data_IF_338028332329
#
_entry.id   IF_338028332329
#
_cell.length_a   1.000
_cell.length_b   1.000
_cell.length_c   1.000
_cell.angle_alpha   90.00
_cell.angle_beta   90.00
_cell.angle_gamma   90.00
#
_symmetry.space_group_name_H-M   'P 1'
#
loop_
_entity.id
_entity.type
_entity.pdbx_description
1 polymer ?
2 non-polymer ?
3 non-polymer ?
4 non-polymer ?
5 water ?
#
# COMPACT_ATOMS: atom_id res chain seq x y z
N UNK A 1 -2.80 18.00 -8.21
CA UNK A 1 -2.40 17.16 -7.06
C UNK A 1 -3.60 16.72 -6.21
N UNK A 2 -3.40 15.69 -5.38
CA UNK A 2 -4.43 15.19 -4.48
C UNK A 2 -4.08 15.50 -3.03
N UNK A 3 -5.09 15.67 -2.18
CA UNK A 3 -4.88 15.93 -0.77
C UNK A 3 -4.62 14.62 -0.03
N UNK A 4 -3.61 14.61 0.84
CA UNK A 4 -3.30 13.44 1.65
C UNK A 4 -3.73 13.76 3.10
N UNK A 5 -4.37 12.84 3.85
CA UNK A 5 -4.78 11.47 3.47
C UNK A 5 -5.86 11.43 2.39
N UNK A 6 -5.77 10.44 1.48
CA UNK A 6 -6.70 10.35 0.37
C UNK A 6 -7.57 9.11 0.47
N UNK A 7 -8.85 9.27 0.15
CA UNK A 7 -9.78 8.16 0.19
C UNK A 7 -10.18 7.83 -1.23
N UNK A 8 -9.80 6.64 -1.71
CA UNK A 8 -10.22 6.21 -3.03
C UNK A 8 -11.18 5.01 -2.85
N UNK A 9 -12.49 5.21 -3.10
CA UNK A 9 -13.43 4.09 -3.03
C UNK A 9 -13.11 3.06 -4.11
N UNK A 10 -13.35 1.78 -3.80
CA UNK A 10 -13.16 0.65 -4.72
C UNK A 10 -14.56 0.02 -4.78
N UNK A 11 -15.47 0.59 -5.59
CA UNK A 11 -16.87 0.15 -5.58
C UNK A 11 -17.10 -1.34 -5.78
N UNK A 12 -17.71 -1.99 -4.80
CA UNK A 12 -17.95 -3.42 -4.86
C UNK A 12 -16.71 -4.24 -4.55
N UNK A 13 -15.71 -3.62 -3.91
CA UNK A 13 -14.48 -4.32 -3.56
C UNK A 13 -13.52 -4.55 -4.71
N UNK A 14 -12.52 -5.36 -4.46
CA UNK A 14 -11.51 -5.68 -5.45
C UNK A 14 -11.82 -7.01 -6.13
N UNK A 15 -11.23 -7.21 -7.29
CA UNK A 15 -11.41 -8.45 -8.02
C UNK A 15 -10.07 -8.78 -8.71
N UNK A 16 -9.77 -10.07 -8.96
CA UNK A 16 -8.55 -10.39 -9.71
C UNK A 16 -8.57 -9.71 -11.10
N UNK A 17 -7.40 -9.24 -11.55
CA UNK A 17 -7.18 -8.47 -12.80
C UNK A 17 -7.43 -6.96 -12.60
N UNK A 18 -7.75 -6.51 -11.37
CA UNK A 18 -7.93 -5.08 -11.10
C UNK A 18 -6.56 -4.50 -10.71
N UNK A 19 -6.07 -3.52 -11.48
CA UNK A 19 -4.79 -2.85 -11.25
C UNK A 19 -4.98 -1.41 -10.71
N UNK A 20 -4.43 -1.14 -9.52
CA UNK A 20 -4.50 0.17 -8.89
C UNK A 20 -3.12 0.82 -9.04
N UNK A 21 -3.06 2.09 -9.49
CA UNK A 21 -1.82 2.82 -9.72
C UNK A 21 -1.81 4.11 -8.89
N UNK A 22 -0.76 4.28 -8.09
CA UNK A 22 -0.56 5.46 -7.27
C UNK A 22 0.68 6.12 -7.79
N UNK A 23 0.57 7.41 -8.14
CA UNK A 23 1.69 8.19 -8.60
C UNK A 23 1.88 9.33 -7.62
N UNK A 24 3.11 9.56 -7.26
CA UNK A 24 3.44 10.66 -6.37
C UNK A 24 4.93 10.89 -6.29
N UNK A 25 5.34 11.71 -5.31
CA UNK A 25 6.72 12.03 -4.99
C UNK A 25 6.91 11.93 -3.48
N UNK A 26 7.92 11.18 -3.04
CA UNK A 26 8.20 11.07 -1.61
C UNK A 26 8.75 12.40 -1.13
N UNK A 27 8.26 12.91 0.01
CA UNK A 27 8.74 14.18 0.53
C UNK A 27 10.21 14.06 0.96
N UNK A 28 11.02 15.15 0.89
CA UNK A 28 12.38 15.07 1.44
C UNK A 28 12.27 14.82 2.96
N UNK A 29 13.16 14.03 3.53
CA UNK A 29 13.09 13.74 4.97
C UNK A 29 11.83 12.95 5.40
N UNK A 30 11.16 12.25 4.45
CA UNK A 30 9.99 11.42 4.75
C UNK A 30 10.29 10.40 5.84
N UNK A 31 9.27 10.03 6.62
CA UNK A 31 9.43 9.03 7.67
C UNK A 31 8.62 7.76 7.33
N UNK A 32 7.43 7.93 6.75
CA UNK A 32 6.56 6.78 6.46
C UNK A 32 5.51 7.08 5.38
N UNK A 33 5.08 6.02 4.71
CA UNK A 33 3.99 6.02 3.73
C UNK A 33 3.08 4.83 4.07
N UNK A 34 1.74 4.94 3.84
CA UNK A 34 0.86 3.79 4.05
C UNK A 34 -0.28 3.73 3.08
N UNK A 35 -0.49 2.55 2.51
CA UNK A 35 -1.63 2.24 1.67
C UNK A 35 -2.49 1.33 2.56
N UNK A 36 -3.78 1.60 2.65
CA UNK A 36 -4.67 0.79 3.47
C UNK A 36 -5.88 0.31 2.67
N UNK A 37 -5.90 -0.96 2.25
CA UNK A 37 -7.08 -1.51 1.57
C UNK A 37 -8.00 -1.96 2.71
N UNK A 38 -9.19 -1.36 2.83
CA UNK A 38 -10.08 -1.62 3.95
C UNK A 38 -11.34 -2.33 3.63
N UNK A 39 -11.78 -3.19 4.57
CA UNK A 39 -13.06 -3.87 4.54
C UNK A 39 -13.78 -3.32 5.77
N UNK A 40 -14.49 -2.21 5.62
CA UNK A 40 -15.11 -1.55 6.77
C UNK A 40 -14.03 -1.01 7.69
N UNK A 41 -14.08 -1.34 9.00
CA UNK A 41 -13.03 -0.91 9.93
C UNK A 41 -11.77 -1.81 9.82
N UNK A 42 -11.87 -2.99 9.18
CA UNK A 42 -10.73 -3.88 9.06
C UNK A 42 -9.79 -3.44 7.97
N UNK A 43 -8.47 -3.63 8.17
CA UNK A 43 -7.53 -3.30 7.11
C UNK A 43 -7.10 -4.62 6.51
N UNK A 44 -7.59 -4.95 5.31
CA UNK A 44 -7.23 -6.20 4.65
C UNK A 44 -5.75 -6.27 4.29
N UNK A 45 -5.20 -5.16 3.83
CA UNK A 45 -3.80 -5.08 3.40
C UNK A 45 -3.28 -3.69 3.69
N UNK A 46 -2.35 -3.60 4.64
CA UNK A 46 -1.67 -2.38 5.05
C UNK A 46 -0.26 -2.51 4.48
N UNK A 47 0.14 -1.61 3.57
CA UNK A 47 1.46 -1.66 2.96
C UNK A 47 2.14 -0.42 3.48
N UNK A 48 3.17 -0.59 4.30
CA UNK A 48 3.77 0.53 5.01
C UNK A 48 5.30 0.69 4.93
N UNK A 49 5.81 1.43 3.93
CA UNK A 49 7.25 1.75 3.92
C UNK A 49 7.64 2.65 5.10
N UNK A 50 8.68 2.26 5.81
CA UNK A 50 9.23 3.02 6.95
C UNK A 50 10.65 3.44 6.61
N UNK A 51 10.89 4.74 6.55
CA UNK A 51 12.19 5.31 6.19
C UNK A 51 13.20 5.34 7.33
N UNK A 52 12.74 5.20 8.58
CA UNK A 52 13.64 5.18 9.73
C UNK A 52 13.06 4.34 10.85
N UNK A 53 13.30 3.03 10.81
CA UNK A 53 12.89 2.14 11.88
C UNK A 53 14.24 1.61 12.38
N UNK A 54 14.72 2.16 13.51
CA UNK A 54 16.03 1.82 14.07
C UNK A 54 17.14 2.13 13.04
N UNK A 55 16.98 3.23 12.28
CA UNK A 55 17.90 3.71 11.25
C UNK A 55 18.02 2.77 10.02
N UNK A 56 16.98 1.97 9.78
CA UNK A 56 16.89 1.11 8.61
C UNK A 56 15.63 1.45 7.84
N UNK A 57 15.62 1.12 6.55
CA UNK A 57 14.47 1.38 5.72
C UNK A 57 13.83 0.01 5.48
N UNK A 58 12.55 -0.14 5.85
CA UNK A 58 11.84 -1.43 5.73
C UNK A 58 10.40 -1.23 5.26
N UNK A 59 9.85 -2.22 4.55
CA UNK A 59 8.44 -2.18 4.21
C UNK A 59 7.70 -3.18 5.13
N UNK A 60 6.74 -2.69 5.92
CA UNK A 60 5.98 -3.54 6.82
C UNK A 60 4.60 -3.81 6.23
N UNK A 61 4.18 -5.09 6.11
CA UNK A 61 2.82 -5.39 5.61
C UNK A 61 2.04 -6.14 6.66
N UNK A 62 0.77 -5.80 6.85
CA UNK A 62 -0.04 -6.46 7.88
C UNK A 62 -1.53 -6.32 7.58
N UNK A 63 -2.37 -6.95 8.41
CA UNK A 63 -3.83 -6.98 8.32
C UNK A 63 -4.33 -6.64 9.71
N UNK A 64 -5.37 -5.81 9.80
CA UNK A 64 -5.95 -5.44 11.09
C UNK A 64 -7.36 -5.97 11.15
N UNK A 65 -7.66 -6.87 12.11
CA UNK A 65 -9.00 -7.48 12.27
C UNK A 65 -9.56 -7.17 13.64
N UNK A 66 -10.80 -6.62 13.73
CA UNK A 66 -11.43 -6.24 15.02
C UNK A 66 -10.51 -5.34 15.85
N UNK A 67 -9.81 -4.43 15.15
CA UNK A 67 -8.90 -3.46 15.75
C UNK A 67 -7.56 -4.02 16.20
N UNK A 68 -7.25 -5.28 15.87
CA UNK A 68 -5.96 -5.86 16.24
C UNK A 68 -5.10 -6.22 15.04
N UNK A 69 -3.85 -5.74 15.03
CA UNK A 69 -2.87 -6.08 14.00
C UNK A 69 -2.47 -7.55 14.13
N UNK A 70 -2.24 -8.18 13.00
CA UNK A 70 -1.83 -9.57 12.96
C UNK A 70 -0.33 -9.72 12.91
N UNK A 71 0.13 -10.85 12.37
CA UNK A 71 1.55 -11.12 12.27
C UNK A 71 2.14 -10.39 11.06
N UNK A 72 3.14 -9.53 11.26
CA UNK A 72 3.73 -8.73 10.18
C UNK A 72 4.50 -9.51 9.14
N UNK A 73 4.58 -8.97 7.90
CA UNK A 73 5.38 -9.55 6.83
C UNK A 73 6.35 -8.46 6.42
N UNK A 74 7.66 -8.73 6.56
CA UNK A 74 8.70 -7.75 6.28
C UNK A 74 9.54 -8.07 5.06
N UNK A 75 9.88 -7.00 4.34
CA UNK A 75 10.61 -6.97 3.09
C UNK A 75 11.82 -6.07 3.25
N UNK A 76 13.01 -6.64 3.04
CA UNK A 76 14.29 -5.97 3.09
C UNK A 76 14.40 -4.97 1.93
N UNK A 77 14.02 -5.39 0.72
CA UNK A 77 14.07 -4.55 -0.47
C UNK A 77 13.23 -3.28 -0.29
N UNK A 78 13.84 -2.10 -0.48
CA UNK A 78 13.17 -0.84 -0.27
C UNK A 78 13.40 0.04 -1.50
N UNK A 79 12.46 0.08 -2.47
CA UNK A 79 12.69 0.86 -3.69
C UNK A 79 12.49 2.38 -3.59
N UNK A 80 11.90 2.86 -2.50
CA UNK A 80 11.63 4.29 -2.35
C UNK A 80 12.85 5.08 -1.97
N UNK A 81 12.89 6.34 -2.36
CA UNK A 81 13.97 7.27 -2.03
C UNK A 81 13.36 8.62 -1.70
N UNK A 82 13.70 9.21 -0.53
CA UNK A 82 13.18 10.51 -0.12
C UNK A 82 13.38 11.56 -1.19
N UNK A 83 12.35 12.33 -1.46
CA UNK A 83 12.40 13.42 -2.42
C UNK A 83 12.19 13.02 -3.86
N UNK A 84 12.01 11.71 -4.15
CA UNK A 84 11.87 11.27 -5.54
C UNK A 84 10.48 10.79 -5.96
N UNK A 85 10.13 11.00 -7.24
CA UNK A 85 8.86 10.48 -7.74
C UNK A 85 8.84 8.94 -7.80
N UNK A 86 7.67 8.39 -7.54
CA UNK A 86 7.46 6.96 -7.49
C UNK A 86 6.16 6.59 -8.17
N UNK A 87 6.02 5.31 -8.46
CA UNK A 87 4.78 4.73 -8.95
C UNK A 87 4.64 3.43 -8.17
N UNK A 88 3.50 3.23 -7.54
CA UNK A 88 3.18 1.98 -6.88
C UNK A 88 2.04 1.40 -7.70
N UNK A 89 2.19 0.14 -8.11
CA UNK A 89 1.10 -0.56 -8.80
C UNK A 89 0.72 -1.77 -7.96
N UNK A 90 -0.56 -1.87 -7.60
CA UNK A 90 -1.05 -3.00 -6.83
C UNK A 90 -1.98 -3.77 -7.75
N UNK A 91 -1.57 -4.97 -8.17
CA UNK A 91 -2.40 -5.80 -9.04
C UNK A 91 -3.08 -6.83 -8.17
N UNK A 92 -4.41 -6.86 -8.17
CA UNK A 92 -5.16 -7.82 -7.39
C UNK A 92 -5.15 -9.14 -8.16
N UNK A 93 -4.65 -10.20 -7.54
CA UNK A 93 -4.59 -11.54 -8.13
C UNK A 93 -5.46 -12.54 -7.31
N UNK A 94 -5.73 -13.77 -7.80
CA UNK A 94 -6.61 -14.68 -7.05
C UNK A 94 -6.21 -14.98 -5.61
N UNK A 95 -4.90 -15.09 -5.34
CA UNK A 95 -4.40 -15.43 -4.01
C UNK A 95 -3.68 -14.33 -3.28
N UNK A 96 -3.37 -13.22 -3.96
CA UNK A 96 -2.60 -12.15 -3.31
C UNK A 96 -2.73 -10.81 -4.00
N UNK A 97 -2.23 -9.78 -3.32
CA UNK A 97 -2.05 -8.45 -3.88
C UNK A 97 -0.59 -8.47 -4.36
N UNK A 98 -0.34 -8.10 -5.62
CA UNK A 98 1.02 -8.07 -6.14
C UNK A 98 1.47 -6.61 -6.28
N UNK A 99 2.52 -6.23 -5.56
CA UNK A 99 3.01 -4.86 -5.59
C UNK A 99 4.27 -4.72 -6.41
N UNK A 100 4.29 -3.74 -7.31
CA UNK A 100 5.45 -3.39 -8.13
C UNK A 100 5.71 -1.92 -7.88
N UNK A 101 6.97 -1.52 -7.65
CA UNK A 101 7.27 -0.10 -7.45
C UNK A 101 8.23 0.35 -8.56
N UNK A 102 7.90 1.42 -9.28
CA UNK A 102 8.71 1.92 -10.39
C UNK A 102 8.94 0.84 -11.44
N UNK A 103 7.88 0.07 -11.73
CA UNK A 103 7.88 -1.02 -12.71
C UNK A 103 8.76 -2.24 -12.33
N UNK A 104 9.10 -2.41 -11.05
CA UNK A 104 9.86 -3.57 -10.61
C UNK A 104 9.07 -4.30 -9.54
N UNK A 105 8.86 -5.61 -9.71
CA UNK A 105 8.16 -6.45 -8.74
C UNK A 105 8.80 -6.32 -7.36
N UNK A 106 7.99 -6.04 -6.34
CA UNK A 106 8.48 -5.87 -4.99
C UNK A 106 8.05 -7.03 -4.07
N UNK A 107 6.73 -7.27 -3.93
CA UNK A 107 6.26 -8.33 -3.05
C UNK A 107 4.87 -8.84 -3.42
N UNK A 108 4.46 -9.94 -2.79
CA UNK A 108 3.13 -10.45 -2.88
C UNK A 108 2.63 -10.63 -1.43
N UNK A 109 1.38 -10.29 -1.19
CA UNK A 109 0.77 -10.42 0.14
C UNK A 109 -0.47 -11.28 -0.01
N UNK A 110 -0.45 -12.51 0.55
CA UNK A 110 -1.57 -13.46 0.49
C UNK A 110 -2.82 -12.86 1.11
N UNK A 111 -4.00 -13.15 0.53
CA UNK A 111 -5.26 -12.64 1.07
C UNK A 111 -5.62 -13.32 2.40
N UNK A 112 -5.58 -12.55 3.50
CA UNK A 112 -6.01 -13.05 4.82
C UNK A 112 -7.51 -12.78 4.92
N UNK A 113 -8.01 -11.62 4.40
CA UNK A 113 -9.42 -11.27 4.32
C UNK A 113 -9.90 -11.87 2.98
N UNK A 114 -10.82 -12.85 3.02
CA UNK A 114 -11.23 -13.54 1.79
C UNK A 114 -12.34 -12.88 1.03
N UNK A 115 -13.11 -12.00 1.68
CA UNK A 115 -14.24 -11.36 1.04
C UNK A 115 -13.75 -10.19 0.21
N UNK A 116 -13.19 -10.47 -0.96
CA UNK A 116 -12.64 -9.45 -1.84
C UNK A 116 -13.65 -8.38 -2.21
N UNK A 117 -14.90 -8.77 -2.47
CA UNK A 117 -15.97 -7.83 -2.83
C UNK A 117 -16.38 -6.87 -1.69
N UNK A 118 -15.75 -6.99 -0.51
CA UNK A 118 -16.04 -6.09 0.60
C UNK A 118 -14.88 -5.15 0.94
N UNK A 119 -13.71 -5.30 0.25
CA UNK A 119 -12.54 -4.45 0.45
C UNK A 119 -12.77 -3.27 -0.47
N UNK A 120 -13.67 -2.38 -0.07
CA UNK A 120 -14.15 -1.30 -0.89
C UNK A 120 -13.51 0.07 -0.69
N UNK A 121 -12.33 0.16 -0.08
CA UNK A 121 -11.66 1.45 0.09
C UNK A 121 -10.17 1.27 0.05
N UNK A 122 -9.46 2.22 -0.55
CA UNK A 122 -8.02 2.29 -0.45
C UNK A 122 -7.72 3.67 0.15
N UNK A 123 -7.07 3.71 1.30
CA UNK A 123 -6.63 4.96 1.90
C UNK A 123 -5.16 5.19 1.58
N UNK A 124 -4.75 6.44 1.34
CA UNK A 124 -3.37 6.74 0.99
C UNK A 124 -2.91 7.78 1.98
N UNK A 125 -1.90 7.45 2.79
CA UNK A 125 -1.43 8.35 3.85
C UNK A 125 0.08 8.44 3.90
N UNK A 126 0.59 9.50 4.52
CA UNK A 126 2.03 9.63 4.70
C UNK A 126 2.77 10.80 4.08
N UNK A 127 4.09 10.65 4.07
CA UNK A 127 4.98 11.72 3.67
C UNK A 127 5.23 11.76 2.18
N UNK A 128 4.15 12.02 1.43
CA UNK A 128 4.17 12.11 -0.01
C UNK A 128 3.39 13.32 -0.52
N UNK A 129 3.73 13.73 -1.74
CA UNK A 129 2.99 14.65 -2.54
C UNK A 129 2.26 13.65 -3.49
N UNK A 130 0.94 13.52 -3.33
CA UNK A 130 0.16 12.56 -4.13
C UNK A 130 -0.28 13.23 -5.42
N UNK A 131 -0.02 12.59 -6.57
CA UNK A 131 -0.32 13.17 -7.88
C UNK A 131 -1.54 12.51 -8.51
N UNK A 132 -1.64 11.18 -8.39
CA UNK A 132 -2.76 10.45 -8.96
C UNK A 132 -2.98 9.08 -8.28
N UNK A 133 -4.23 8.64 -8.22
CA UNK A 133 -4.65 7.38 -7.62
C UNK A 133 -5.86 6.91 -8.39
N UNK A 134 -5.74 5.79 -9.09
CA UNK A 134 -6.83 5.28 -9.90
C UNK A 134 -6.72 3.76 -10.07
N UNK A 135 -7.72 3.17 -10.73
CA UNK A 135 -7.74 1.75 -11.02
C UNK A 135 -8.27 1.50 -12.43
N UNK A 136 -7.96 0.32 -12.97
CA UNK A 136 -8.42 -0.14 -14.28
C UNK A 136 -8.39 -1.69 -14.31
N UNK A 137 -9.19 -2.32 -15.19
CA UNK A 137 -9.15 -3.77 -15.31
C UNK A 137 -8.18 -4.12 -16.41
N UNK A 138 -7.28 -5.07 -16.16
CA UNK A 138 -6.35 -5.52 -17.18
C UNK A 138 -6.68 -6.93 -17.64
X LIG B 1 -19.68 7.41 4.47
X LIG B 1 -20.07 6.35 3.62
X LIG B 1 -19.30 5.09 3.89
X LIG B 1 -19.56 4.13 2.87
X LIG B 1 -18.86 2.90 3.06
X LIG B 1 -17.39 3.06 2.78
X LIG B 1 -16.64 2.43 3.81
X LIG B 1 -15.26 2.78 3.79
X LIG B 1 -14.66 2.51 5.15
X LIG B 1 -13.82 3.58 5.56
X LIG B 1 -14.52 4.77 5.91
X LIG B 1 -13.58 5.76 6.53
X LIG B 1 -12.75 6.36 5.54
X LIG B 1 -12.79 7.78 5.57
X LIG B 1 -11.73 8.37 4.67
X LIG B 1 -10.44 8.19 5.25
X LIG B 1 -9.42 8.92 4.57
X LIG B 1 -8.30 8.00 4.17
X LIG B 1 -7.71 7.42 5.32
X LIG B 1 -6.93 6.27 5.02
X LIG B 1 -6.22 5.78 6.24
X LIG B 1 -7.10 5.03 7.07
X LIG B 1 -6.49 3.82 7.53
X LIG B 1 -7.11 3.37 8.82
X LIG B 1 -6.80 4.30 9.86
X LIG B 1 -7.90 5.13 10.19
X LIG B 1 -7.42 6.47 10.65
X LIG B 1 -6.93 6.43 11.98
X LIG C 1 -0.85 2.31 12.04
X LIG C 1 4.74 -1.28 16.89
X LIG C 1 -0.44 5.88 9.86
X LIG C 1 0.43 4.81 9.83
X LIG C 1 2.65 -2.38 16.31
X LIG C 1 1.44 4.74 8.88
X LIG C 1 1.07 2.64 11.05
X LIG C 1 1.64 -2.94 11.18
X LIG C 1 0.94 -4.50 16.93
X LIG C 1 1.80 -4.60 15.85
X LIG C 1 2.69 -3.57 15.59
X LIG C 1 3.58 -1.37 16.01
X LIG C 1 3.43 -0.48 14.90
X LIG C 1 2.18 -0.63 14.08
X LIG C 1 1.83 0.73 13.48
X LIG C 1 0.65 0.57 12.53
X LIG C 1 0.36 1.86 11.86
X LIG C 1 -0.97 3.42 11.38
X LIG C 1 0.20 3.67 10.76
X LIG C 1 -0.27 6.92 8.96
X LIG C 1 -1.11 8.01 8.99
X LIG C 1 1.61 5.79 8.00
X LIG C 1 2.61 5.78 7.07
X LIG C 1 0.76 6.88 8.04
X LIG C 1 0.93 7.91 7.14
X LIG C 1 1.48 1.61 14.54
X LIG C 1 2.37 -1.63 13.06
X LIG C 1 1.26 -1.85 12.18
X LIG C 1 1.99 -4.14 11.89
X LIG C 1 0.90 -0.53 11.50
X LIG C 1 1.96 -0.13 10.62
X LIG C 1 4.28 0.38 14.65
X LIG C 1 1.78 -2.27 17.39
X LIG C 1 0.94 -3.34 17.69
X LIG C 1 -0.23 -3.21 19.06
X LIG C 1 1.89 -6.13 14.90
X LIG D 1 -13.01 -12.45 5.22
X LIG D 1 -13.92 -13.81 5.17
X LIG D 1 -14.53 -14.77 5.18
#
# INVERSE_FOLDING_TARGET
PLIVPYNLPLPGGVVPRMLITILGTVKPNANRIALDFQRGNDVAFHFNPRFNENNRRVIVCNTKLDNNWGREERQSVFPFESGKPFKIQVLVEPDHFKVAVNDAHLLQYNHRVKKLNEISKLGISGDIDLTSASYTMI
2PE O1 C2 C3 O4 C5 C6 O7 C8 C9 O10 C11 C12 O13 C14 C15 O16 C17 C18 O19 C20 C21 O22 C23 C24 O25 C26 C27 O28
A1IB4 N3 C4 C6 C7 C8 C10 C13 C15 C20 C21 C22 N9 C1' C2' C3' C4' NAA N2 C2 C9 F1 C11 F2 C12 F3 O3' O2' C14 OP3 C5' O5' O5 C18 C19 CL1 CL2
SCN S C N
#
